data_IF_801118676221
#
_entry.id   IF_801118676221
#
_cell.length_a   1.000
_cell.length_b   1.000
_cell.length_c   1.000
_cell.angle_alpha   90.00
_cell.angle_beta   90.00
_cell.angle_gamma   90.00
#
_symmetry.space_group_name_H-M   'P 1'
#
loop_
_entity.id
_entity.type
_entity.pdbx_description
1 polymer ?
#
# COMPACT_ATOMS: atom_id res chain seq x y z
N UNK A 1 -11.53 3.79 -11.26
CA UNK A 1 -10.54 3.28 -10.11
C UNK A 1 -10.04 3.53 -9.07
N UNK A 2 -10.04 4.50 -8.15
CA UNK A 2 -9.83 5.14 -6.86
C UNK A 2 -10.98 4.44 -5.92
N UNK A 3 -12.00 4.26 -6.52
CA UNK A 3 -13.31 3.39 -5.26
C UNK A 3 -12.96 2.22 -5.66
N UNK A 4 -12.45 1.40 -6.68
CA UNK A 4 -12.44 -0.17 -6.77
C UNK A 4 -10.69 -0.26 -5.60
N UNK A 5 -10.43 0.40 -5.72
CA UNK A 5 -8.59 0.02 -4.83
C UNK A 5 -9.39 0.64 -3.36
N UNK A 6 -10.20 0.83 -2.97
CA UNK A 6 -10.45 1.11 -2.19
C UNK A 6 -11.40 0.00 -1.49
N UNK A 7 -12.20 -0.57 -2.02
CA UNK A 7 -13.34 -1.58 -2.25
C UNK A 7 -12.10 -3.45 -1.64
N UNK A 8 -11.24 -3.18 -2.92
CA UNK A 8 -10.24 -3.86 -2.91
C UNK A 8 -9.45 -4.11 -1.67
N UNK A 9 -8.62 -3.01 -1.22
CA UNK A 9 -8.40 -2.49 -0.10
C UNK A 9 -9.06 -3.16 1.76
N UNK A 10 -10.69 -2.62 1.22
CA UNK A 10 -10.94 -3.48 2.22
C UNK A 10 -11.34 -4.67 2.49
N UNK A 11 -12.06 -4.90 1.36
CA UNK A 11 -12.02 -6.63 1.37
C UNK A 11 -10.81 -7.38 1.72
N UNK A 12 -9.72 -7.01 1.21
CA UNK A 12 -8.46 -7.46 1.71
C UNK A 12 -7.95 -7.49 3.24
N UNK A 13 -8.26 -6.54 3.71
CA UNK A 13 -7.97 -6.36 5.39
C UNK A 13 -9.19 -7.08 6.05
N UNK A 14 -10.18 -7.28 6.01
CA UNK A 14 -11.54 -7.97 6.05
C UNK A 14 -11.15 -9.61 5.72
N UNK A 15 -10.35 -10.02 4.72
CA UNK A 15 -10.22 -11.52 4.72
C UNK A 15 -8.86 -11.61 5.72
N UNK A 16 -7.89 -10.56 5.91
CA UNK A 16 -6.94 -10.95 7.03
C UNK A 16 -7.76 -10.93 8.60
N UNK A 17 -8.55 -10.28 8.77
CA UNK A 17 -9.35 -10.31 9.88
C UNK A 17 -9.86 -11.39 10.31
N UNK A 18 -10.52 -12.09 9.21
CA UNK A 18 -11.00 -13.28 8.96
C UNK A 18 -10.56 -14.65 9.26
N UNK A 19 -9.24 -14.62 8.54
CA UNK A 19 -8.04 -15.45 8.81
C UNK A 19 -7.42 -15.73 10.32
N UNK A 20 -7.83 -14.66 11.15
CA UNK A 20 -6.87 -14.49 12.44
C UNK A 20 -8.39 -14.84 13.47
N UNK A 21 -9.42 -15.18 12.72
CA UNK A 21 -10.93 -15.13 13.87
C UNK A 21 -10.86 -16.93 13.54
N UNK A 22 -10.53 -17.79 12.06
CA UNK A 22 -11.03 -18.97 11.99
C UNK A 22 -10.58 -19.13 10.83
N UNK A 23 -9.52 -18.98 10.19
CA UNK A 23 -8.33 -19.72 9.47
C UNK A 23 -8.87 -19.76 8.25
N UNK A 24 -8.33 -21.00 7.07
CA UNK A 24 -8.85 -21.20 6.47
C UNK A 24 -8.33 -20.30 4.92
N UNK A 25 -8.84 -20.48 3.91
CA UNK A 25 -8.10 -20.00 2.71
C UNK A 25 -8.26 -18.09 2.65
N UNK A 26 -8.39 -17.62 3.90
CA UNK A 26 -8.41 -16.13 3.99
C UNK A 26 -7.25 -15.78 4.15
N UNK A 27 -6.26 -16.44 4.76
CA UNK A 27 -4.66 -15.68 4.79
C UNK A 27 -4.61 -15.75 2.97
N UNK A 28 -4.18 -16.93 2.29
CA UNK A 28 -4.27 -16.67 0.54
C UNK A 28 -4.85 -15.36 -0.05
N UNK A 29 -6.10 -15.32 0.33
CA UNK A 29 -7.26 -14.17 -0.12
C UNK A 29 -6.93 -12.55 0.06
N UNK A 30 -6.25 -12.53 1.28
CA UNK A 30 -5.32 -11.57 1.86
C UNK A 30 -4.42 -11.25 0.93
N UNK A 31 -3.44 -12.16 0.84
CA UNK A 31 -1.92 -12.40 0.09
C UNK A 31 -2.37 -11.84 -1.29
N UNK A 32 -3.49 -12.55 -2.25
CA UNK A 32 -3.98 -12.01 -3.56
C UNK A 32 -4.40 -10.66 -3.76
N UNK A 33 -4.84 -10.66 -2.53
CA UNK A 33 -5.50 -8.89 -2.42
C UNK A 33 -4.78 -8.29 -2.25
N UNK A 34 -3.27 -7.96 -1.16
CA UNK A 34 -2.16 -7.21 -1.63
C UNK A 34 -1.51 -6.88 -3.09
N UNK A 35 -1.64 -8.24 -3.60
CA UNK A 35 -0.70 -8.18 -5.17
C UNK A 35 -1.92 -7.15 -5.99
N UNK A 36 -3.28 -7.24 -5.68
CA UNK A 36 -4.09 -6.32 -6.44
C UNK A 36 -4.49 -4.98 -6.41
N UNK A 37 -4.29 -5.23 -5.33
CA UNK A 37 -3.95 -3.41 -4.14
C UNK A 37 -3.00 -2.54 -4.71
N UNK A 38 -1.41 -3.34 -4.89
CA UNK A 38 -0.77 -2.98 -5.69
C UNK A 38 -0.62 -2.54 -7.27
N UNK A 39 -1.14 -3.64 -8.02
CA UNK A 39 -1.79 -3.70 -9.22
C UNK A 39 -2.59 -2.50 -9.48
N UNK A 40 -3.74 -2.54 -8.71
CA UNK A 40 -4.88 -1.12 -8.95
C UNK A 40 -3.84 0.27 -8.39
N UNK A 41 -3.20 0.26 -7.28
CA UNK A 41 -2.67 1.63 -7.38
C UNK A 41 -1.85 2.28 -8.20
N UNK A 42 -1.19 0.82 -9.54
CA UNK A 42 -0.44 1.65 -10.44
C UNK A 42 -1.33 2.11 -11.72
N UNK A 43 -2.11 1.13 -11.63
CA UNK A 43 -3.52 1.42 -12.29
C UNK A 43 -3.96 2.67 -12.85
N UNK A 44 -4.26 3.22 -11.30
CA UNK A 44 -4.17 4.77 -10.68
C UNK A 44 -3.33 5.59 -11.01
N UNK A 45 -2.01 5.43 -10.82
CA UNK A 45 -0.89 6.48 -10.56
C UNK A 45 -1.18 6.41 -12.53
N UNK A 46 -1.11 5.43 -13.61
CA UNK A 46 -0.87 5.18 -14.79
C UNK A 46 -1.80 6.43 -15.47
N UNK A 47 -3.44 5.90 -14.80
CA UNK A 47 -4.44 7.21 -15.30
C UNK A 47 -4.27 8.45 -15.14
N UNK A 48 -3.14 8.90 -13.84
CA UNK A 48 -3.44 10.32 -13.47
C UNK A 48 -1.41 10.98 -13.58
N UNK A 49 -1.11 10.11 -14.28
CA UNK A 49 0.06 10.34 -14.97
C UNK A 49 0.79 12.12 -15.25
N UNK A 50 -0.77 12.56 -16.61
CA UNK A 50 -0.60 13.92 -16.89
C UNK A 50 -1.45 14.95 -16.48
N UNK A 51 -2.01 14.58 -14.89
CA UNK A 51 -2.28 15.67 -14.30
C UNK A 51 -2.17 15.27 -12.47
N UNK A 52 -1.41 14.59 -12.10
CA UNK A 52 -0.71 14.45 -11.08
C UNK A 52 0.77 13.43 -11.26
N UNK A 53 1.81 13.32 -10.59
CA UNK A 53 2.64 13.19 -10.76
C UNK A 53 3.35 13.03 -11.38
N UNK A 54 3.17 13.67 -12.74
CA UNK A 54 4.04 13.21 -13.83
C UNK A 54 4.33 11.39 -14.38
N UNK A 55 5.61 11.10 -15.35
CA UNK A 55 6.05 10.26 -15.59
C UNK A 55 6.87 9.79 -14.24
N UNK A 56 7.64 10.26 -13.42
CA UNK A 56 8.49 9.92 -12.45
C UNK A 56 7.29 9.00 -11.29
N UNK A 57 5.98 9.81 -11.23
CA UNK A 57 5.16 9.40 -10.27
C UNK A 57 4.88 7.85 -10.63
N UNK A 58 4.26 8.12 -11.84
CA UNK A 58 4.27 6.75 -12.51
C UNK A 58 5.22 5.51 -12.55
N UNK A 59 6.52 5.96 -12.56
CA UNK A 59 7.50 4.77 -12.74
C UNK A 59 7.68 4.59 -11.35
N UNK A 60 7.57 5.40 -9.93
CA UNK A 60 7.56 4.95 -9.05
C UNK A 60 6.64 3.91 -8.46
N UNK A 61 5.36 4.28 -8.75
CA UNK A 61 3.85 3.29 -8.28
C UNK A 61 4.24 2.51 -9.03
N UNK A 62 4.78 2.28 -10.52
CA UNK A 62 4.72 0.67 -10.91
C UNK A 62 5.71 -0.11 -10.40
N UNK A 63 6.87 0.94 -10.02
CA UNK A 63 8.03 -0.26 -9.04
C UNK A 63 7.19 -0.54 -7.85
N UNK A 64 6.95 0.50 -7.13
CA UNK A 64 5.67 -0.27 -6.13
C UNK A 64 4.98 -1.60 -6.27
N UNK A 65 4.06 -0.97 -7.36
CA UNK A 65 3.24 -2.34 -7.68
C UNK A 65 3.89 -3.50 -7.90
N UNK A 66 5.33 -3.92 -8.85
CA UNK A 66 5.63 -4.99 -8.69
C UNK A 66 6.72 -5.87 -7.59
N UNK A 67 7.15 -4.85 -6.56
CA UNK A 67 7.74 -5.06 -5.20
C UNK A 67 6.51 -5.64 -4.60
N UNK A 68 5.11 -4.99 -4.31
CA UNK A 68 3.96 -5.39 -3.62
C UNK A 68 3.74 -6.97 -4.06
N UNK A 69 3.71 -6.70 -5.49
CA UNK A 69 3.31 -7.96 -6.19
C UNK A 69 4.30 -9.49 -5.90
N UNK A 70 5.43 -8.94 -6.14
CA UNK A 70 6.76 -9.72 -5.27
C UNK A 70 6.25 -10.25 -3.73
N UNK A 71 6.23 -9.47 -2.84
CA UNK A 71 5.96 -9.82 -1.65
C UNK A 71 4.99 -10.97 -1.36
N UNK A 72 3.57 -10.41 -1.91
CA UNK A 72 1.98 -11.86 -2.07
C UNK A 72 2.56 -13.11 -2.58
N UNK A 73 3.78 -12.78 -4.30
CA UNK A 73 3.74 -14.19 -4.68
C UNK A 73 4.82 -14.79 -3.67
N UNK A 74 5.80 -14.10 -2.68
CA UNK A 74 6.76 -14.99 -2.08
C UNK A 74 5.92 -15.98 -0.85
N UNK A 75 4.52 -15.00 -0.30
CA UNK A 75 3.59 -15.80 0.82
C UNK A 75 2.89 -17.12 -0.15
N UNK A 76 2.57 -17.11 -1.39
CA UNK A 76 1.74 -18.02 -1.97
C UNK A 76 2.12 -19.38 -2.21
N UNK A 77 3.63 -18.54 -2.86
CA UNK A 77 4.47 -20.18 -3.37
C UNK A 77 5.03 -20.51 -2.19
N UNK A 78 4.57 -20.12 -0.62
CA UNK A 78 5.99 -20.48 0.64
C UNK A 78 7.40 -20.51 0.41
N UNK A 79 7.86 -19.66 -0.41
CA UNK A 79 9.11 -19.87 -0.70
C UNK A 79 9.91 -18.96 0.40
N UNK A 80 9.45 -17.68 1.66
CA UNK A 80 9.61 -17.80 2.77
C UNK A 80 8.21 -17.11 3.33
N UNK A 81 8.54 -17.43 4.72
CA UNK A 81 7.62 -17.11 5.74
C UNK A 81 6.78 -15.96 5.46
N UNK A 82 6.01 -15.57 6.12
CA UNK A 82 4.62 -14.37 5.93
C UNK A 82 5.55 -13.00 6.69
N UNK A 83 6.59 -12.82 7.39
CA UNK A 83 6.77 -11.94 7.91
C UNK A 83 8.20 -11.17 7.17
N UNK A 84 9.21 -12.44 6.08
CA UNK A 84 10.16 -11.99 5.45
C UNK A 84 9.35 -11.41 3.99
N UNK A 85 8.25 -11.92 3.94
CA UNK A 85 7.65 -11.90 2.21
C UNK A 85 6.47 -10.20 2.58
N UNK A 86 6.23 -10.00 3.99
CA UNK A 86 5.33 -9.00 4.89
C UNK A 86 6.26 -7.88 4.40
N UNK A 87 7.46 -7.79 5.00
CA UNK A 87 8.74 -6.59 4.44
C UNK A 87 8.56 -6.33 3.41
N UNK A 88 9.01 -7.14 2.04
CA UNK A 88 8.73 -6.73 1.07
C UNK A 88 7.56 -6.46 0.30
N UNK A 89 6.70 -6.79 0.62
CA UNK A 89 5.19 -5.97 0.40
C UNK A 89 4.97 -4.57 0.89
N UNK A 90 5.49 -4.28 2.35
CA UNK A 90 5.86 -2.98 2.36
C UNK A 90 6.37 -2.27 2.23
N UNK A 91 8.21 -2.54 1.62
CA UNK A 91 8.45 -1.93 1.02
C UNK A 91 7.38 -1.13 -0.32
N UNK A 92 7.11 -2.49 -1.27
CA UNK A 92 6.64 -1.72 -1.86
C UNK A 92 5.16 -0.95 -1.85
N UNK A 93 4.51 -1.12 -0.96
CA UNK A 93 3.59 -0.13 -0.38
C UNK A 93 4.18 1.09 -0.32
N UNK A 94 5.52 1.26 -0.16
CA UNK A 94 6.28 2.73 0.21
C UNK A 94 6.63 3.13 -0.30
N UNK A 95 6.76 2.63 -1.80
CA UNK A 95 6.93 2.90 -2.80
C UNK A 95 5.88 4.15 -3.60
N UNK A 96 4.39 3.34 -3.67
CA UNK A 96 3.04 3.82 -3.66
C UNK A 96 3.11 5.03 -3.05
N UNK A 97 2.89 5.04 -1.72
CA UNK A 97 3.06 6.30 -0.79
C UNK A 97 3.72 7.01 -0.93
N UNK A 98 4.87 6.63 -1.97
CA UNK A 98 5.96 8.22 -2.12
C UNK A 98 5.36 8.49 -3.60
N UNK A 99 4.53 7.64 -4.10
CA UNK A 99 3.92 8.13 -5.50
C UNK A 99 2.33 8.86 -5.27
N UNK A 100 1.97 8.88 -3.59
CA UNK A 100 0.62 9.22 -3.29
C UNK A 100 0.98 10.36 -2.95
N UNK A 101 2.27 11.05 -2.19
CA UNK A 101 3.18 12.08 -1.75
C UNK A 101 3.06 13.35 -2.94
N UNK A 102 3.48 12.56 -4.23
CA UNK A 102 3.56 13.25 -5.46
C UNK A 102 2.41 13.74 -6.12
N UNK A 103 1.02 12.79 -6.24
CA UNK A 103 -0.01 13.20 -6.16
C UNK A 103 -0.13 14.14 -5.42
N UNK A 104 -0.36 14.39 -3.94
CA UNK A 104 -0.65 15.21 -3.11
C UNK A 104 0.23 16.69 -2.96
N UNK A 105 0.85 16.79 -3.92
CA UNK A 105 2.27 17.62 -4.31
C UNK A 105 1.72 18.53 -5.51
N UNK A 106 1.04 17.83 -6.55
CA UNK A 106 0.95 18.32 -7.96
C UNK A 106 0.08 19.53 -8.23
N UNK A 107 -0.38 20.21 -9.06
CA UNK A 107 -1.11 20.91 -9.13
C UNK A 107 -2.69 20.69 -9.27
N UNK A 108 -3.09 19.50 -9.52
CA UNK A 108 -4.10 18.85 -9.39
C UNK A 108 -4.93 18.69 -8.03
N UNK A 109 -4.19 18.71 -6.87
CA UNK A 109 -3.90 18.94 -5.53
C UNK A 109 -4.54 20.51 -5.25
N UNK A 110 -4.55 21.50 -5.97
CA UNK A 110 -4.50 22.50 -5.53
C UNK A 110 -6.34 23.13 -5.87
N UNK A 111 -7.16 22.20 -5.85
CA UNK A 111 -8.17 21.79 -6.39
C UNK A 111 -9.30 21.07 -5.28
N UNK A 112 -7.86 20.62 -4.28
CA UNK A 112 -8.47 19.52 -3.31
C UNK A 112 -9.25 20.49 -2.13
N UNK A 113 -9.83 19.91 -1.19
CA UNK A 113 -10.41 20.75 0.02
C UNK A 113 -8.74 20.08 0.80
N UNK A 114 -8.99 21.07 2.35
CA UNK A 114 -7.41 20.78 2.56
C UNK A 114 -7.23 19.42 3.40
N UNK A 115 -8.34 18.89 4.23
CA UNK A 115 -8.97 17.69 4.86
C UNK A 115 -8.29 16.51 3.46
N UNK A 116 -8.65 16.25 2.50
CA UNK A 116 -8.77 15.48 1.13
C UNK A 116 -6.79 15.58 1.25
N UNK A 117 -6.47 17.08 1.10
CA UNK A 117 -4.77 16.71 1.16
C UNK A 117 -4.26 16.65 1.98
N UNK A 118 -4.63 16.92 3.50
CA UNK A 118 -3.93 16.45 4.04
C UNK A 118 -4.30 15.21 5.02
N UNK A 119 -4.87 14.38 4.08
CA UNK A 119 -5.43 13.18 4.42
C UNK A 119 -3.97 12.59 3.70
N UNK A 120 -4.18 12.65 2.33
CA UNK A 120 -3.72 12.25 1.40
C UNK A 120 -1.87 12.09 1.78
N UNK A 121 -1.33 13.51 2.59
CA UNK A 121 0.33 13.49 2.87
C UNK A 121 0.13 12.32 4.17
N UNK A 122 -0.38 12.50 5.15
CA UNK A 122 -0.91 11.21 6.73
C UNK A 122 -0.48 10.00 5.83
N UNK A 123 -1.48 9.54 4.84
CA UNK A 123 -1.46 8.34 4.38
C UNK A 123 -0.66 8.14 3.61
N UNK A 124 0.22 8.63 2.77
CA UNK A 124 1.87 9.16 2.15
C UNK A 124 3.05 8.56 3.57
N UNK A 125 2.67 9.80 4.22
CA UNK A 125 3.94 9.56 5.43
C UNK A 125 3.65 8.17 6.23
N UNK A 126 2.75 7.31 6.55
CA UNK A 126 2.87 6.34 6.95
C UNK A 126 3.11 5.26 5.88
N UNK A 127 2.73 5.29 5.28
CA UNK A 127 3.28 4.28 3.95
C UNK A 127 4.63 3.73 3.58
N UNK A 128 5.40 5.21 3.59
CA UNK A 128 6.90 5.52 3.08
C UNK A 128 7.56 5.05 4.53
N UNK A 129 7.26 5.16 5.88
CA UNK A 129 7.84 5.09 7.01
C UNK A 129 7.76 3.92 6.70
N UNK A 130 6.33 3.44 6.94
CA UNK A 130 6.69 1.80 7.26
C UNK A 130 7.28 1.39 6.03
N UNK A 131 7.17 1.65 4.70
CA UNK A 131 8.04 0.79 3.75
C UNK A 131 9.73 1.16 4.21
N UNK A 132 10.21 2.12 4.74
CA UNK A 132 11.75 2.23 4.97
C UNK A 132 12.06 1.67 5.71
N UNK A 133 11.12 1.61 7.18
CA UNK A 133 11.33 0.50 8.18
C UNK A 133 11.68 -0.34 7.66
N UNK A 134 10.63 -1.44 6.69
CA UNK A 134 11.00 -2.81 6.51
C UNK A 134 12.51 -2.92 5.65
N UNK A 135 13.30 -2.47 4.59
CA UNK A 135 13.85 -2.32 4.16
C UNK A 135 14.82 -3.43 5.03
N UNK A 136 15.34 -2.67 6.31
CA UNK A 136 16.53 -3.48 7.17
C UNK A 136 15.88 -5.07 7.47
N UNK A 137 14.68 -5.48 7.76
CA UNK A 137 14.45 -6.37 7.87
C UNK A 137 14.24 -7.34 6.82
N UNK A 138 13.89 -7.30 5.64
CA UNK A 138 13.75 -7.59 4.11
C UNK A 138 15.63 -8.12 4.11
N UNK A 139 16.19 -7.00 4.47
CA UNK A 139 17.94 -7.19 3.95
C UNK A 139 18.50 -8.20 4.73
N UNK A 140 17.98 -8.21 6.54
CA UNK A 140 18.32 -9.33 7.35
C UNK A 140 17.80 -10.76 7.25
N UNK A 141 16.74 -10.91 6.15
CA UNK A 141 16.17 -11.68 5.91
C UNK A 141 15.49 -12.41 7.27
N UNK A 142 14.88 -11.30 8.10
CA UNK A 142 14.25 -11.92 9.21
C UNK A 142 12.58 -12.46 9.38
N UNK A 143 12.43 -13.42 9.67
CA UNK A 143 11.47 -13.92 9.01
C UNK A 143 10.37 -15.02 10.02
N UNK A 144 11.39 -14.72 11.58
CA UNK A 144 10.56 -14.91 12.58
C UNK A 144 9.58 -13.43 13.58
N UNK A 145 8.99 -13.41 14.10
CA UNK A 145 8.70 -12.52 15.01
C UNK A 145 9.45 -12.31 16.19
N UNK A 146 10.17 -13.32 16.76
CA UNK A 146 11.20 -13.48 17.63
C UNK A 146 12.40 -12.81 17.19
N UNK A 147 12.89 -12.84 16.45
CA UNK A 147 13.70 -12.19 15.65
C UNK A 147 13.89 -10.82 15.34
N UNK A 148 12.84 -9.72 15.59
CA UNK A 148 12.23 -8.48 14.95
C UNK A 148 12.92 -7.57 16.25
N UNK A 149 14.06 -6.56 16.06
CA UNK A 149 14.45 -5.50 17.06
C UNK A 149 12.93 -4.31 16.99
N UNK A 150 13.15 -4.18 18.50
CA UNK A 150 11.80 -3.28 18.73
C UNK A 150 12.15 -2.36 17.87
N UNK A 151 12.92 -1.32 17.28
CA UNK A 151 12.73 -0.22 16.36
C UNK A 151 12.20 -1.03 14.87
N UNK A 152 12.37 -2.06 14.53
CA UNK A 152 11.75 -2.94 13.44
C UNK A 152 10.26 -2.55 13.25
N UNK A 153 9.45 -3.10 14.31
CA UNK A 153 8.09 -2.73 14.61
C UNK A 153 7.29 -1.47 13.92
N UNK A 154 7.89 -0.19 13.54
CA UNK A 154 7.57 0.80 12.88
C UNK A 154 7.33 0.35 11.29
N UNK A 155 7.36 -1.26 10.59
CA UNK A 155 6.80 -1.06 9.37
C UNK A 155 5.54 -1.60 9.98
N UNK A 156 5.22 -2.04 10.64
CA UNK A 156 3.70 -1.60 10.91
C UNK A 156 2.84 -0.70 10.83
N UNK A 157 3.42 0.30 10.85
CA UNK A 157 2.86 1.91 10.16
C UNK A 157 2.30 1.96 8.83
N UNK A 158 3.28 0.88 7.92
CA UNK A 158 2.90 0.63 6.52
C UNK A 158 1.65 0.33 6.20
N UNK A 159 1.26 -0.65 7.44
CA UNK A 159 0.47 -1.84 6.96
C UNK A 159 -1.43 -0.53 7.62
N UNK A 160 -0.69 0.00 8.49
CA UNK A 160 -1.85 1.11 8.83
C UNK A 160 -2.20 1.75 8.21
N UNK A 161 -1.35 2.75 6.99
CA UNK A 161 -1.31 3.32 5.71
C UNK A 161 -2.40 2.70 4.49
N UNK A 162 -1.66 1.41 4.65
CA UNK A 162 -2.71 0.71 3.10
C UNK A 162 -3.77 0.11 3.93
N UNK A 163 -4.08 -0.25 5.03
CA UNK A 163 -5.28 -1.27 5.21
C UNK A 163 -6.21 0.43 5.93
N UNK A 164 -6.04 1.03 6.06
CA UNK A 164 -7.07 2.03 6.81
C UNK A 164 -6.77 3.01 6.38
N UNK A 165 -5.69 3.77 6.08
CA UNK A 165 -5.78 5.41 5.56
C UNK A 165 -6.06 5.48 3.98
N UNK A 166 -5.29 4.30 3.02
CA UNK A 166 -5.29 4.60 1.67
C UNK A 166 -6.98 4.10 1.41
N UNK A 167 -7.66 2.96 2.01
CA UNK A 167 -8.89 3.35 1.27
C UNK A 167 -9.96 4.60 1.50
N UNK A 168 -10.09 4.68 2.89
CA UNK A 168 -10.44 6.08 3.25
C UNK A 168 -9.88 7.15 2.09
N UNK A 169 -8.82 7.35 1.74
CA UNK A 169 -8.39 8.35 1.20
C UNK A 169 -8.78 8.17 -0.41
N UNK A 170 -8.71 6.96 -0.59
CA UNK A 170 -9.22 6.42 -2.35
C UNK A 170 -10.98 6.08 -2.68
N UNK A 171 -11.70 6.22 -1.49
CA UNK A 171 -12.48 6.73 -1.46
C UNK A 171 -13.33 8.26 -1.01
N UNK A 172 -12.60 8.77 -0.65
CA UNK A 172 -12.90 10.14 -0.34
C UNK A 172 -12.79 11.02 -2.17
N UNK A 173 -11.49 10.98 -2.60
CA UNK A 173 -10.85 11.42 -3.68
C UNK A 173 -11.61 10.60 -5.09
N UNK A 174 -12.25 9.04 -4.99
CA UNK A 174 -12.85 9.00 -5.84
C UNK A 174 -14.18 9.59 -5.84
N UNK A 175 -14.70 9.88 -5.17
CA UNK A 175 -15.80 10.61 -5.12
C UNK A 175 -15.86 12.15 -5.13
N UNK A 176 -14.40 12.72 -5.41
CA UNK A 176 -14.26 14.03 -5.92
C UNK A 176 -14.30 13.91 -7.37
N UNK A 177 -13.80 12.79 -7.71
CA UNK A 177 -13.67 12.48 -9.30
C UNK A 177 -14.69 12.19 -10.26
N UNK A 178 -16.30 11.91 -9.64
CA UNK A 178 -17.14 11.81 -10.22
C UNK A 178 -18.01 13.05 -9.96
N UNK A 179 -17.64 13.53 -9.00
CA UNK A 179 -18.68 15.12 -8.74
C UNK A 179 -18.07 16.17 -9.63
N UNK A 180 -17.15 15.76 -10.15
CA UNK A 180 -16.59 17.13 -11.10
C UNK A 180 -16.77 17.14 -12.58
#
# INVERSE_FOLDING_TARGET
MAIVLAIATLATFFALLIFFIAAGPFGRINDLGNGLIGVLSAVLALLLIGRAGGPVGGVVAVIGAVVAVWGSWLVITDTTGFLLAGFVMTIGFGLIGAWLALVARSPMAADWSIGLRLFAWVTAAAMVIGGIAAVPGALMGIDDFSDVPAWLWLFGLGWLGTYVFYPVWSLWFGRRLVGS
#
